data_IF_659240484114
#
_entry.id   IF_659240484114
#
_cell.length_a   1.000
_cell.length_b   1.000
_cell.length_c   1.000
_cell.angle_alpha   90.00
_cell.angle_beta   90.00
_cell.angle_gamma   90.00
#
_symmetry.space_group_name_H-M   'P 1'
#
loop_
_entity.id
_entity.type
_entity.pdbx_description
1 polymer ?
#
# COMPACT_ATOMS: atom_id res chain seq x y z
N UNK A 1 -33.23 86.90 -11.67
CA UNK A 1 -34.82 86.36 -11.67
C UNK A 1 -34.95 85.31 -11.91
N UNK A 2 -35.93 84.50 -11.84
CA UNK A 2 -36.62 84.57 -11.01
C UNK A 2 -36.67 82.43 -10.34
N UNK A 3 -36.33 81.91 -8.85
CA UNK A 3 -37.77 81.47 -8.21
C UNK A 3 -38.28 80.73 -8.87
N UNK A 4 -39.11 79.25 -8.35
CA UNK A 4 -38.60 78.56 -7.24
C UNK A 4 -39.57 77.28 -7.77
N UNK A 5 -39.17 76.10 -7.45
CA UNK A 5 -40.22 75.65 -6.49
C UNK A 5 -38.98 74.81 -5.89
N UNK A 6 -39.34 74.16 -5.03
CA UNK A 6 -38.97 72.92 -3.95
C UNK A 6 -39.65 71.71 -3.87
N UNK A 7 -39.34 70.65 -3.47
CA UNK A 7 -39.98 69.41 -3.13
C UNK A 7 -38.55 69.27 -1.53
N UNK A 8 -39.20 68.53 -0.82
CA UNK A 8 -38.34 68.48 0.12
C UNK A 8 -38.21 66.97 0.61
N UNK A 9 -37.57 66.05 1.35
CA UNK A 9 -37.55 65.27 2.24
C UNK A 9 -36.53 63.84 1.72
N UNK A 10 -35.29 63.24 2.65
CA UNK A 10 -34.99 63.60 4.02
C UNK A 10 -33.82 62.56 3.84
N UNK A 11 -33.19 63.07 4.68
CA UNK A 11 -31.68 62.68 5.42
C UNK A 11 -31.56 61.31 6.54
N UNK A 12 -30.62 60.12 6.13
CA UNK A 12 -30.04 59.33 7.05
C UNK A 12 -29.04 59.50 6.55
N UNK A 13 -28.16 60.52 7.64
CA UNK A 13 -26.58 60.05 7.78
C UNK A 13 -25.99 59.07 8.75
N UNK A 14 -25.27 58.05 8.04
CA UNK A 14 -24.72 57.06 9.81
C UNK A 14 -23.40 56.91 9.57
N UNK A 15 -22.34 57.60 10.43
CA UNK A 15 -21.28 57.32 10.85
C UNK A 15 -20.54 55.90 11.06
N UNK A 16 -19.38 55.56 10.77
CA UNK A 16 -19.06 53.72 10.77
C UNK A 16 -18.50 54.80 12.50
N UNK A 17 -19.35 54.04 13.58
CA UNK A 17 -18.31 53.80 15.29
C UNK A 17 -16.93 53.10 14.93
N UNK A 18 -16.49 53.19 15.93
CA UNK A 18 -14.76 52.54 16.26
C UNK A 18 -15.04 51.14 16.81
N UNK A 19 -14.33 50.24 16.44
CA UNK A 19 -14.96 49.08 17.39
C UNK A 19 -13.54 48.14 17.15
N UNK A 20 -12.84 48.17 18.95
CA UNK A 20 -11.30 47.74 18.87
C UNK A 20 -11.39 46.59 18.91
N UNK A 21 -10.27 46.24 17.96
CA UNK A 21 -9.81 44.97 17.50
C UNK A 21 -9.31 43.93 18.51
N UNK A 22 -9.49 42.51 18.47
CA UNK A 22 -9.01 41.63 19.27
C UNK A 22 -8.19 40.70 18.65
N UNK A 23 -6.86 40.45 19.60
CA UNK A 23 -5.59 40.18 18.75
C UNK A 23 -5.76 38.63 18.17
N UNK A 24 -5.91 38.67 17.45
CA UNK A 24 -5.86 37.15 16.01
C UNK A 24 -4.39 35.82 16.85
N UNK A 25 -5.08 34.89 17.66
CA UNK A 25 -3.85 33.67 18.11
C UNK A 25 -4.17 32.96 16.61
N UNK A 26 -3.32 32.30 16.52
CA UNK A 26 -2.75 31.65 15.15
C UNK A 26 -3.77 30.41 15.99
N UNK A 27 -4.62 29.94 15.07
CA UNK A 27 -4.80 28.56 14.76
C UNK A 27 -4.53 27.78 13.98
N UNK A 28 -4.12 26.03 13.87
CA UNK A 28 -3.36 25.54 13.11
C UNK A 28 -5.30 24.47 13.05
N UNK A 29 -5.82 24.47 12.12
CA UNK A 29 -6.72 23.54 12.12
C UNK A 29 -6.23 22.66 11.65
N UNK A 30 -6.37 21.50 12.64
CA UNK A 30 -7.35 19.65 11.55
C UNK A 30 -8.38 20.13 11.38
N UNK A 31 -8.59 19.53 9.89
CA UNK A 31 -9.89 19.59 9.30
C UNK A 31 -10.38 18.50 9.88
N UNK A 32 -10.89 18.18 10.69
CA UNK A 32 -12.25 16.91 10.26
C UNK A 32 -13.15 17.56 9.41
N UNK A 33 -12.42 16.23 8.07
CA UNK A 33 -13.88 16.09 7.16
C UNK A 33 -15.02 15.28 7.30
N UNK A 34 -16.12 16.22 7.69
CA UNK A 34 -17.02 15.35 7.80
C UNK A 34 -17.22 15.37 5.97
N UNK A 35 -17.40 14.10 5.69
CA UNK A 35 -17.50 13.64 4.51
C UNK A 35 -18.91 12.47 4.83
N UNK A 36 -19.94 13.27 4.86
CA UNK A 36 -21.71 12.88 4.57
C UNK A 36 -21.34 12.28 2.78
N UNK A 37 -20.96 11.24 1.97
CA UNK A 37 -21.43 10.56 1.26
C UNK A 37 -22.19 9.28 1.90
N UNK A 38 -23.45 9.77 0.92
CA UNK A 38 -24.45 8.56 1.53
C UNK A 38 -23.73 7.05 1.00
N UNK A 39 -22.98 6.63 1.81
CA UNK A 39 -22.64 4.83 1.66
C UNK A 39 -23.36 4.21 2.52
N UNK A 40 -23.98 3.18 1.74
CA UNK A 40 -25.10 2.33 2.34
C UNK A 40 -24.54 1.55 4.16
N UNK A 41 -25.69 1.92 5.19
CA UNK A 41 -25.41 1.55 6.37
C UNK A 41 -24.83 0.16 6.34
N UNK A 42 -23.27 -0.17 6.16
CA UNK A 42 -22.80 -1.23 6.46
C UNK A 42 -21.49 -0.99 7.13
N UNK A 43 -21.46 -1.29 8.15
CA UNK A 43 -20.22 -1.84 9.17
C UNK A 43 -19.34 -2.35 9.15
N UNK A 44 -19.97 -3.26 8.10
CA UNK A 44 -19.03 -4.40 7.30
C UNK A 44 -17.90 -3.94 6.39
N UNK A 45 -18.31 -3.08 5.68
CA UNK A 45 -17.42 -2.24 4.42
C UNK A 45 -16.54 -1.68 5.57
N UNK A 46 -16.73 -0.60 6.29
CA UNK A 46 -15.83 0.19 7.26
C UNK A 46 -14.40 -0.58 7.71
N UNK A 47 -15.02 -2.01 8.06
CA UNK A 47 -13.92 -2.64 8.60
C UNK A 47 -13.29 -3.41 7.39
N UNK A 48 -13.12 -3.69 6.56
CA UNK A 48 -12.67 -4.31 5.43
C UNK A 48 -11.47 -3.97 4.57
N UNK A 49 -11.20 -2.38 4.36
CA UNK A 49 -10.82 -1.97 3.87
C UNK A 49 -9.63 -0.64 4.88
N UNK A 50 -8.31 -1.16 4.90
CA UNK A 50 -7.55 -0.18 6.23
C UNK A 50 -6.43 1.00 5.06
N UNK A 51 -6.23 0.72 3.84
CA UNK A 51 -5.70 1.77 2.85
C UNK A 51 -6.67 2.02 2.15
N UNK A 52 -6.74 3.04 1.55
CA UNK A 52 -7.49 3.50 0.48
C UNK A 52 -6.71 4.95 -0.68
N UNK A 53 -7.10 4.84 -2.05
CA UNK A 53 -7.17 5.63 -2.84
C UNK A 53 -8.21 6.88 -3.31
N UNK A 54 -7.99 8.21 -2.41
CA UNK A 54 -9.01 8.83 -2.54
C UNK A 54 -9.08 10.20 -3.63
N UNK A 55 -9.65 10.57 -4.13
CA UNK A 55 -9.68 11.96 -5.08
C UNK A 55 -10.05 12.76 -4.21
N UNK A 56 -9.64 14.21 -3.72
CA UNK A 56 -10.45 14.97 -3.19
C UNK A 56 -11.05 15.74 -4.48
N UNK A 57 -12.02 15.64 -4.03
CA UNK A 57 -13.28 16.97 -5.24
C UNK A 57 -12.99 17.87 -5.24
N UNK A 58 -12.78 18.78 -4.09
CA UNK A 58 -12.72 20.43 -4.16
C UNK A 58 -10.74 21.04 -5.41
N UNK A 59 -10.36 19.24 -5.37
CA UNK A 59 -8.71 20.41 -5.96
C UNK A 59 -8.18 19.05 -7.17
N UNK A 60 -8.74 17.72 -6.94
CA UNK A 60 -8.59 16.68 -8.01
C UNK A 60 -7.16 16.17 -7.48
N UNK A 61 -6.71 16.42 -5.88
CA UNK A 61 -5.68 15.78 -5.48
C UNK A 61 -6.03 14.26 -5.02
N UNK A 62 -5.08 12.89 -5.56
CA UNK A 62 -5.34 11.73 -5.14
C UNK A 62 -4.11 11.67 -3.65
N UNK A 63 -5.33 10.85 -2.74
CA UNK A 63 -4.04 10.65 -1.24
C UNK A 63 -4.22 9.24 -1.22
N UNK A 64 -2.86 8.44 -0.80
CA UNK A 64 -3.16 6.94 -0.50
C UNK A 64 -3.16 7.71 0.79
N UNK A 65 -4.36 7.13 1.20
CA UNK A 65 -4.55 6.78 3.17
C UNK A 65 -4.49 5.77 3.97
N UNK A 66 -4.32 5.71 4.81
CA UNK A 66 -3.92 4.89 6.01
C UNK A 66 -5.17 4.62 6.91
N UNK A 67 -5.52 3.98 7.27
CA UNK A 67 -6.34 4.41 8.91
C UNK A 67 -5.67 3.76 9.97
N UNK A 68 -6.75 4.45 11.01
CA UNK A 68 -6.19 3.95 12.32
C UNK A 68 -7.23 3.86 13.11
N UNK A 69 -7.32 2.51 13.58
CA UNK A 69 -8.73 2.12 13.85
C UNK A 69 -8.63 2.25 15.49
N UNK A 70 -9.78 2.97 16.56
CA UNK A 70 -9.78 2.65 17.65
C UNK A 70 -10.67 1.44 18.24
N UNK A 71 -10.64 0.75 19.27
CA UNK A 71 -11.39 -0.01 19.53
C UNK A 71 -11.46 0.53 21.09
N UNK A 72 -12.21 -0.83 21.69
CA UNK A 72 -12.28 -0.24 23.02
C UNK A 72 -13.31 -1.74 23.81
N UNK A 73 -13.09 -2.02 24.61
CA UNK A 73 -14.18 -3.40 25.20
C UNK A 73 -15.67 -2.95 25.25
N UNK A 74 -15.90 -3.91 24.78
CA UNK A 74 -17.53 -4.21 24.52
C UNK A 74 -18.49 -3.77 26.15
N UNK A 75 -19.17 -2.95 26.10
CA UNK A 75 -20.03 -2.38 26.95
C UNK A 75 -20.83 -4.11 27.43
N UNK A 76 -20.49 -4.86 28.48
CA UNK A 76 -21.48 -5.54 28.86
C UNK A 76 -20.52 -6.95 28.77
N UNK A 77 -19.27 -6.85 28.63
CA UNK A 77 -18.04 -7.99 28.37
C UNK A 77 -18.04 -8.31 30.42
N UNK A 78 -18.31 -9.70 30.56
CA UNK A 78 -18.61 -10.20 31.76
C UNK A 78 -17.38 -9.64 32.58
N UNK A 79 -17.85 -9.12 33.35
CA UNK A 79 -16.73 -8.06 34.50
C UNK A 79 -16.65 -9.04 35.58
N UNK A 80 -15.60 -10.04 35.25
CA UNK A 80 -14.49 -10.73 36.42
C UNK A 80 -13.57 -9.44 36.67
N UNK A 81 -14.28 -9.08 37.64
CA UNK A 81 -13.36 -8.07 38.84
C UNK A 81 -12.30 -8.08 38.62
N UNK A 82 -11.79 -6.37 37.69
CA UNK A 82 -10.92 -5.85 38.18
C UNK A 82 -11.43 -4.51 37.62
N UNK A 83 -11.39 -3.43 38.59
CA UNK A 83 -12.21 -2.43 38.47
C UNK A 83 -11.29 -1.13 36.88
N UNK A 84 -10.53 -2.06 36.15
CA UNK A 84 -9.49 -0.64 35.41
C UNK A 84 -10.54 -0.98 34.21
N UNK A 85 -11.19 -1.86 33.59
CA UNK A 85 -12.02 -1.71 32.58
C UNK A 85 -12.16 -0.94 31.42
N UNK A 86 -12.55 0.14 32.35
CA UNK A 86 -13.66 1.42 31.56
C UNK A 86 -12.92 2.63 30.69
N UNK A 87 -11.67 1.94 31.05
CA UNK A 87 -10.48 2.96 30.22
C UNK A 87 -9.19 2.35 29.00
N UNK A 88 -9.78 1.27 28.83
CA UNK A 88 -8.24 0.88 27.53
C UNK A 88 -9.04 0.27 26.83
N UNK A 89 -7.82 1.16 25.80
CA UNK A 89 -8.15 1.42 24.13
C UNK A 89 -7.00 0.81 23.80
N UNK A 90 -7.48 0.53 22.37
CA UNK A 90 -6.49 -0.42 21.19
C UNK A 90 -6.54 0.44 20.36
N UNK A 91 -5.48 1.11 19.56
CA UNK A 91 -5.20 1.15 18.38
C UNK A 91 -4.54 0.74 16.94
N UNK A 92 -4.99 0.03 16.11
CA UNK A 92 -4.48 -0.79 15.44
C UNK A 92 -3.97 0.63 13.78
N UNK A 93 -2.86 0.81 13.59
CA UNK A 93 -2.88 1.89 12.45
C UNK A 93 -2.36 0.72 11.23
N UNK A 94 -3.12 0.80 9.91
CA UNK A 94 -2.59 0.61 9.03
C UNK A 94 -0.92 1.30 8.12
N UNK A 95 0.05 1.06 9.11
CA UNK A 95 1.03 1.52 8.53
C UNK A 95 1.89 1.27 6.94
N UNK A 96 1.54 2.07 5.96
CA UNK A 96 2.62 2.19 5.15
C UNK A 96 4.32 2.02 4.88
N UNK A 97 4.63 1.41 4.61
CA UNK A 97 6.51 0.75 4.80
C UNK A 97 6.70 1.90 3.72
N UNK A 98 6.27 2.37 2.98
CA UNK A 98 6.61 3.48 1.93
C UNK A 98 5.59 5.13 1.94
N UNK A 99 6.04 6.30 2.49
CA UNK A 99 5.15 7.21 2.53
C UNK A 99 6.55 8.55 2.60
N UNK A 100 5.49 9.72 3.05
CA UNK A 100 6.52 11.05 3.00
C UNK A 100 6.88 11.14 4.20
N UNK A 101 7.57 11.89 4.53
CA UNK A 101 8.26 12.22 5.87
C UNK A 101 7.39 12.51 6.63
N UNK A 102 6.33 13.41 6.19
CA UNK A 102 5.41 13.89 7.66
C UNK A 102 4.75 13.14 7.99
N UNK A 103 4.07 12.14 6.88
CA UNK A 103 3.12 10.92 7.10
C UNK A 103 3.95 9.94 8.47
N UNK A 104 5.29 9.64 8.43
CA UNK A 104 5.63 8.86 9.37
C UNK A 104 6.61 9.86 10.62
N UNK A 105 6.94 11.82 10.66
CA UNK A 105 6.47 12.31 12.16
C UNK A 105 5.14 12.59 12.50
N UNK A 106 4.37 12.59 11.87
CA UNK A 106 2.66 12.46 12.42
C UNK A 106 2.56 10.78 13.04
N UNK A 107 3.12 9.73 12.42
CA UNK A 107 2.85 8.46 13.24
C UNK A 107 3.83 8.37 14.55
N UNK A 108 5.17 8.53 14.22
CA UNK A 108 5.94 9.03 15.63
C UNK A 108 5.51 9.80 16.57
N UNK A 109 4.31 10.78 16.33
CA UNK A 109 4.13 11.94 17.13
C UNK A 109 3.01 11.25 17.94
N UNK A 110 2.05 10.44 17.11
CA UNK A 110 0.93 9.76 17.37
C UNK A 110 0.33 9.07 18.38
N UNK A 111 1.95 8.07 18.10
CA UNK A 111 2.23 7.01 18.70
C UNK A 111 3.09 7.17 19.57
N UNK A 112 3.46 8.08 20.11
CA UNK A 112 4.45 8.58 21.18
C UNK A 112 4.66 7.38 22.46
N UNK A 113 4.89 6.77 22.87
CA UNK A 113 4.32 6.28 24.03
C UNK A 113 5.07 7.20 25.76
N UNK A 114 4.34 7.83 25.54
CA UNK A 114 5.23 8.81 26.85
C UNK A 114 4.42 8.47 28.19
N UNK A 115 5.73 8.38 28.90
CA UNK A 115 5.74 7.97 29.92
C UNK A 115 4.86 8.09 30.98
N UNK A 116 4.26 9.43 31.09
CA UNK A 116 3.02 10.03 31.25
C UNK A 116 1.42 9.43 31.26
N UNK A 117 1.51 9.31 30.14
CA UNK A 117 0.28 8.61 29.03
C UNK A 117 -0.14 6.96 29.12
N UNK A 118 0.23 6.23 29.93
CA UNK A 118 0.17 4.98 29.88
C UNK A 118 -0.48 4.02 28.90
N UNK A 119 0.66 4.53 28.05
CA UNK A 119 0.69 3.61 26.66
C UNK A 119 1.70 2.89 26.59
N UNK A 120 1.85 1.69 25.76
CA UNK A 120 2.80 0.57 24.67
C UNK A 120 2.38 0.88 23.56
N UNK A 121 3.48 1.28 22.53
CA UNK A 121 3.73 1.00 20.81
C UNK A 121 3.98 -0.17 20.87
N UNK A 122 3.60 -1.07 20.28
CA UNK A 122 4.10 -2.69 19.36
C UNK A 122 3.87 -2.11 18.07
N UNK A 123 5.28 -2.36 17.56
CA UNK A 123 5.51 -2.77 16.25
C UNK A 123 5.71 -3.85 15.47
N UNK A 124 5.52 -4.19 14.33
CA UNK A 124 5.19 -4.96 13.17
C UNK A 124 6.92 -4.42 12.70
N UNK A 125 7.58 -5.54 13.10
CA UNK A 125 9.79 -5.38 12.58
C UNK A 125 9.83 -6.96 12.91
N UNK A 126 10.67 -7.40 11.77
CA UNK A 126 11.23 -8.40 11.65
C UNK A 126 12.35 -8.63 11.76
N UNK A 127 13.12 -8.94 12.81
CA UNK A 127 13.96 -8.51 13.14
C UNK A 127 15.45 -9.79 13.43
N UNK A 128 16.47 -9.76 13.60
CA UNK A 128 17.12 -10.87 14.64
C UNK A 128 17.43 -10.95 16.02
N UNK A 129 16.88 -11.67 16.74
CA UNK A 129 17.37 -11.85 18.32
C UNK A 129 18.39 -10.96 19.02
N UNK A 130 19.46 -10.61 18.27
CA UNK A 130 20.89 -9.85 18.24
C UNK A 130 20.43 -8.34 18.15
N UNK A 131 19.34 -8.21 17.68
CA UNK A 131 19.27 -6.78 17.66
C UNK A 131 17.83 -6.33 18.85
N UNK A 132 17.51 -7.05 19.31
CA UNK A 132 16.78 -7.01 20.83
C UNK A 132 17.38 -6.81 21.92
N UNK A 133 16.40 -5.92 22.97
CA UNK A 133 16.72 -6.25 24.45
C UNK A 133 15.51 -6.95 25.12
N UNK A 134 15.67 -6.97 26.02
CA UNK A 134 14.51 -7.27 27.12
C UNK A 134 13.69 -6.07 27.78
N UNK A 135 12.66 -5.80 27.27
CA UNK A 135 11.13 -4.51 27.29
C UNK A 135 10.97 -4.47 29.03
N UNK A 136 11.62 -5.08 29.46
CA UNK A 136 11.46 -5.02 31.38
C UNK A 136 12.75 -3.67 31.69
N UNK A 137 13.65 -3.53 30.61
CA UNK A 137 14.23 -2.54 30.77
C UNK A 137 13.93 -1.14 31.13
N UNK A 138 12.27 -0.84 30.69
CA UNK A 138 11.77 -0.04 29.94
C UNK A 138 10.97 0.41 31.51
N UNK A 139 11.04 -0.39 32.68
CA UNK A 139 10.57 -0.31 34.03
C UNK A 139 8.93 -0.13 33.87
N UNK A 140 8.20 0.17 33.03
CA UNK A 140 6.82 -0.14 32.76
C UNK A 140 5.87 -1.25 32.79
N UNK A 141 6.86 -2.27 33.28
CA UNK A 141 6.58 -4.19 33.40
C UNK A 141 6.04 -4.80 32.13
N UNK A 142 6.09 -3.85 31.02
CA UNK A 142 5.69 -4.77 29.51
C UNK A 142 6.80 -5.47 29.40
N UNK A 143 6.17 -7.13 29.52
CA UNK A 143 7.23 -8.46 28.90
C UNK A 143 7.00 -8.51 27.47
N UNK A 144 7.62 -7.15 26.76
CA UNK A 144 8.00 -7.69 25.81
C UNK A 144 9.49 -7.38 24.71
N UNK A 145 9.93 -7.50 24.25
CA UNK A 145 11.14 -6.97 23.42
C UNK A 145 11.25 -5.74 22.90
N UNK A 146 12.32 -4.69 23.17
CA UNK A 146 12.53 -3.78 22.63
C UNK A 146 13.42 -3.85 21.45
N UNK A 147 13.71 -2.98 20.91
CA UNK A 147 14.60 -2.73 19.65
C UNK A 147 16.47 -2.20 20.04
N UNK A 148 16.82 -2.64 20.35
CA UNK A 148 18.11 -2.52 20.93
C UNK A 148 18.85 -1.67 20.16
N UNK A 149 19.10 -1.77 18.97
CA UNK A 149 19.87 -1.03 17.86
C UNK A 149 19.67 -0.51 16.89
N UNK A 150 20.08 0.60 16.21
CA UNK A 150 19.29 1.53 14.92
C UNK A 150 18.98 0.31 13.91
N UNK A 151 17.99 0.15 13.09
CA UNK A 151 18.02 -0.69 11.57
C UNK A 151 17.25 0.90 10.78
N UNK A 152 18.03 0.28 9.82
CA UNK A 152 18.08 0.83 8.59
C UNK A 152 17.58 0.05 7.52
N UNK A 153 16.51 0.92 6.64
CA UNK A 153 16.17 -0.13 5.79
C UNK A 153 17.23 -1.21 4.25
N UNK A 154 16.47 -1.67 3.82
CA UNK A 154 17.36 -2.71 2.82
C UNK A 154 17.95 -1.46 1.64
N UNK A 155 18.79 -1.76 0.71
CA UNK A 155 19.59 -0.94 -0.24
C UNK A 155 18.08 -1.34 -1.33
N UNK A 156 17.31 -1.97 -1.09
CA UNK A 156 16.31 -2.40 -2.33
C UNK A 156 14.94 -1.23 -1.91
N UNK A 157 14.48 -1.70 -0.91
CA UNK A 157 13.15 -1.00 -0.34
C UNK A 157 14.04 0.89 -0.29
N UNK A 158 15.29 1.32 -0.02
CA UNK A 158 15.77 2.52 -0.65
C UNK A 158 15.35 2.95 -1.77
N UNK A 159 16.04 2.27 -2.82
CA UNK A 159 15.85 1.83 -3.97
C UNK A 159 14.05 2.52 -4.59
N UNK A 160 13.15 1.55 -4.46
CA UNK A 160 12.28 1.41 -4.27
C UNK A 160 11.46 2.60 -3.70
N UNK A 161 11.76 3.49 -2.59
CA UNK A 161 10.98 4.56 -1.97
C UNK A 161 11.67 6.22 -2.82
N UNK A 162 13.03 5.93 -3.22
CA UNK A 162 13.52 7.07 -3.72
C UNK A 162 12.68 7.12 -5.39
N UNK A 163 12.58 6.14 -5.95
CA UNK A 163 11.93 5.98 -7.50
C UNK A 163 10.69 6.85 -7.19
N UNK A 164 10.03 6.71 -6.37
CA UNK A 164 8.69 7.12 -6.26
C UNK A 164 8.68 8.83 -5.54
N UNK A 165 9.75 9.11 -5.01
CA UNK A 165 10.06 10.39 -4.18
C UNK A 165 9.68 10.48 -2.34
N UNK A 166 9.52 9.04 -2.07
CA UNK A 166 8.86 8.31 -0.65
C UNK A 166 10.54 8.48 0.14
N UNK A 167 10.03 8.20 1.20
CA UNK A 167 11.12 7.35 2.28
C UNK A 167 10.52 6.21 2.52
N UNK A 168 11.88 5.23 3.02
CA UNK A 168 11.37 3.63 3.49
C UNK A 168 10.46 4.18 4.88
N UNK A 169 10.03 3.56 5.93
CA UNK A 169 9.93 3.10 7.69
C UNK A 169 11.20 3.04 7.98
N UNK A 170 12.22 2.93 8.07
CA UNK A 170 12.96 2.64 9.16
C UNK A 170 14.19 4.09 8.69
N UNK A 171 13.51 4.72 7.54
CA UNK A 171 14.58 5.93 7.21
C UNK A 171 14.36 7.00 8.14
N UNK A 172 12.95 6.99 8.95
CA UNK A 172 12.03 8.01 9.77
C UNK A 172 11.53 7.74 11.07
N UNK A 173 11.02 6.27 10.88
CA UNK A 173 10.79 6.04 12.46
C UNK A 173 11.53 5.19 12.65
N UNK A 174 11.77 5.79 14.30
CA UNK A 174 12.63 5.09 15.26
C UNK A 174 11.94 4.26 16.47
N UNK A 175 11.75 2.61 16.35
CA UNK A 175 11.19 2.12 16.96
C UNK A 175 11.91 1.92 18.54
N UNK A 176 13.38 2.10 18.84
CA UNK A 176 14.33 2.38 19.90
C UNK A 176 13.55 3.21 21.26
N UNK A 177 12.59 3.68 20.71
CA UNK A 177 12.03 5.05 22.09
C UNK A 177 11.79 4.10 23.38
N UNK A 178 11.36 4.90 23.91
CA UNK A 178 11.29 4.24 25.99
C UNK A 178 9.40 4.12 25.62
N UNK A 179 8.68 3.38 25.67
CA UNK A 179 7.35 2.50 25.40
C UNK A 179 6.81 1.86 24.05
N UNK A 180 7.77 1.98 23.25
CA UNK A 180 8.19 1.10 21.96
C UNK A 180 8.72 -0.18 21.98
N UNK A 181 7.86 -0.97 22.04
CA UNK A 181 8.31 -2.80 21.65
C UNK A 181 8.03 -3.30 20.45
N UNK A 182 8.72 -4.27 20.07
CA UNK A 182 8.45 -5.11 19.13
C UNK A 182 7.07 -6.28 19.76
N UNK A 183 6.68 -6.55 18.96
CA UNK A 183 5.32 -7.32 19.05
C UNK A 183 5.32 -8.27 17.32
N UNK A 184 6.40 -8.62 17.14
CA UNK A 184 6.30 -9.99 15.67
C UNK A 184 7.43 -10.87 15.98
N UNK A 185 7.13 -11.59 15.32
CA UNK A 185 8.20 -13.30 15.03
C UNK A 185 9.94 -12.01 14.56
N UNK A 186 10.31 -12.82 15.27
CA UNK A 186 12.11 -12.80 14.82
C UNK A 186 12.14 -13.14 13.57
N UNK A 187 13.33 -13.11 12.85
CA UNK A 187 13.98 -13.19 11.38
C UNK A 187 14.17 -15.31 11.12
N UNK A 188 14.62 -15.35 12.69
CA UNK A 188 14.87 -17.07 12.88
C UNK A 188 13.63 -17.93 12.90
N UNK A 189 12.65 -17.06 13.93
CA UNK A 189 10.90 -17.53 13.71
C UNK A 189 10.34 -17.33 12.45
N UNK A 190 10.46 -16.30 11.76
CA UNK A 190 9.94 -16.56 10.48
C UNK A 190 10.78 -17.53 9.51
N UNK A 191 11.92 -17.55 9.36
CA UNK A 191 12.01 -18.92 8.70
C UNK A 191 11.86 -20.16 9.28
N UNK A 192 11.69 -20.47 10.86
CA UNK A 192 11.00 -21.85 11.24
C UNK A 192 9.96 -22.05 10.88
N UNK A 193 9.18 -20.74 10.47
CA UNK A 193 7.53 -20.79 10.04
C UNK A 193 7.21 -21.05 8.52
N UNK A 194 8.13 -20.51 7.87
CA UNK A 194 8.19 -20.97 6.59
C UNK A 194 8.94 -22.23 5.99
N UNK A 195 9.73 -22.93 6.63
CA UNK A 195 10.11 -24.11 6.75
C UNK A 195 8.62 -25.09 7.05
N UNK A 196 8.42 -24.55 8.41
CA UNK A 196 6.82 -25.58 8.61
C UNK A 196 5.96 -25.04 7.61
N UNK A 197 5.79 -23.92 7.58
CA UNK A 197 4.91 -24.23 6.32
C UNK A 197 4.88 -24.83 5.05
N UNK A 198 6.41 -24.10 4.65
CA UNK A 198 6.63 -25.25 3.26
C UNK A 198 6.87 -26.75 3.82
N UNK A 199 6.38 -27.34 4.53
CA UNK A 199 6.34 -29.08 4.84
C UNK A 199 4.45 -29.08 5.44
N UNK A 200 3.77 -28.44 5.72
CA UNK A 200 2.75 -28.49 5.70
C UNK A 200 1.98 -28.01 4.53
N UNK A 201 2.05 -27.43 3.51
CA UNK A 201 1.99 -27.28 2.31
C UNK A 201 2.71 -28.73 1.35
N UNK A 202 3.97 -29.45 1.54
CA UNK A 202 4.38 -30.46 1.34
C UNK A 202 3.35 -31.84 1.12
N UNK A 203 2.37 -31.93 1.96
CA UNK A 203 1.05 -33.19 2.01
C UNK A 203 0.37 -33.01 0.86
N UNK A 204 0.75 -31.80 -0.41
CA UNK A 204 -0.06 -32.05 -1.43
C UNK A 204 0.61 -32.05 -2.53
N UNK A 205 1.38 -32.57 -3.47
CA UNK A 205 2.39 -32.37 -4.57
C UNK A 205 1.68 -31.81 -5.08
N UNK A 206 1.91 -30.18 -5.20
CA UNK A 206 2.01 -28.79 -6.48
C UNK A 206 3.61 -29.11 -7.20
N UNK A 207 3.24 -29.84 -8.28
CA UNK A 207 4.41 -30.15 -9.57
C UNK A 207 5.02 -28.59 -9.24
N UNK A 208 6.25 -28.42 -8.92
CA UNK A 208 7.06 -27.66 -9.20
C UNK A 208 7.42 -27.67 -10.71
N UNK A 209 6.74 -26.28 -11.16
CA UNK A 209 6.61 -25.91 -12.92
C UNK A 209 7.87 -26.00 -13.15
N UNK A 210 8.61 -26.73 -14.52
CA UNK A 210 9.93 -26.28 -14.59
C UNK A 210 10.21 -24.70 -14.97
N UNK A 211 9.43 -23.91 -15.11
CA UNK A 211 9.45 -22.49 -15.64
C UNK A 211 10.15 -21.81 -13.82
N UNK A 212 10.18 -22.47 -12.98
CA UNK A 212 10.29 -21.36 -11.50
C UNK A 212 12.04 -21.91 -11.32
N UNK A 213 13.02 -23.02 -12.37
CA UNK A 213 14.11 -23.22 -12.41
C UNK A 213 15.01 -22.27 -13.19
N UNK A 214 14.18 -21.79 -14.26
CA UNK A 214 14.82 -20.68 -15.31
C UNK A 214 15.33 -19.46 -14.79
N UNK A 215 16.33 -18.95 -15.24
CA UNK A 215 17.04 -17.55 -14.77
C UNK A 215 15.86 -16.70 -15.56
N UNK A 216 16.24 -15.58 -14.45
CA UNK A 216 14.75 -14.54 -14.54
C UNK A 216 14.87 -14.13 -15.70
N UNK A 217 15.75 -14.23 -16.71
CA UNK A 217 15.29 -13.72 -18.26
C UNK A 217 14.37 -14.33 -19.22
N UNK A 218 14.58 -16.01 -18.79
CA UNK A 218 13.79 -17.25 -19.40
C UNK A 218 12.80 -17.16 -18.78
N UNK A 219 12.64 -17.42 -17.35
CA UNK A 219 11.50 -17.08 -16.65
C UNK A 219 10.25 -15.51 -16.90
N UNK A 220 10.79 -14.85 -17.15
CA UNK A 220 10.20 -13.72 -17.54
C UNK A 220 9.58 -14.02 -19.45
N UNK A 221 10.53 -15.00 -19.84
CA UNK A 221 9.80 -14.91 -21.38
C UNK A 221 8.81 -15.85 -21.32
N UNK A 222 8.88 -17.24 -20.42
CA UNK A 222 8.19 -18.47 -20.09
C UNK A 222 6.88 -18.00 -19.61
N UNK A 223 6.57 -16.86 -18.54
CA UNK A 223 5.64 -16.02 -18.27
C UNK A 223 5.11 -15.28 -19.16
N UNK A 224 5.35 -14.64 -19.93
CA UNK A 224 5.44 -13.80 -20.68
C UNK A 224 4.62 -14.51 -21.93
N UNK A 225 5.28 -15.87 -22.45
CA UNK A 225 4.62 -16.69 -23.33
C UNK A 225 3.12 -17.13 -23.21
N UNK A 226 3.52 -17.68 -21.57
CA UNK A 226 2.03 -19.20 -21.12
C UNK A 226 1.36 -18.79 -20.54
N UNK A 227 1.51 -17.28 -19.43
CA UNK A 227 1.16 -16.98 -18.40
C UNK A 227 1.03 -17.46 -17.21
N UNK A 228 0.56 -16.84 -16.04
CA UNK A 228 0.79 -17.58 -14.54
C UNK A 228 0.02 -18.25 -14.28
N UNK A 229 -1.41 -18.22 -14.87
CA UNK A 229 -1.99 -19.72 -14.43
C UNK A 229 -1.80 -20.69 -15.08
N UNK A 230 -1.60 -21.51 -15.02
CA UNK A 230 -0.30 -22.55 -15.70
C UNK A 230 -1.23 -23.43 -16.81
N UNK A 231 -1.05 -23.55 -18.09
CA UNK A 231 -1.27 -24.59 -18.85
C UNK A 231 -2.09 -25.53 -18.82
N UNK A 232 -3.69 -25.08 -17.98
CA UNK A 232 -4.42 -26.15 -17.94
C UNK A 232 -5.94 -25.86 -18.53
N UNK A 233 -5.87 -24.67 -19.48
CA UNK A 233 -7.26 -24.03 -20.31
C UNK A 233 -6.55 -23.54 -21.99
N UNK A 234 -6.80 -24.94 -22.56
CA UNK A 234 -6.19 -24.92 -23.85
C UNK A 234 -7.22 -23.71 -24.74
N UNK A 235 -7.74 -22.47 -24.39
CA UNK A 235 -8.75 -21.73 -24.79
C UNK A 235 -7.77 -20.75 -24.13
N UNK A 236 -7.41 -20.19 -23.16
CA UNK A 236 -7.06 -19.16 -23.07
C UNK A 236 -5.33 -19.58 -23.36
N UNK A 237 -4.77 -20.23 -23.66
CA UNK A 237 -3.95 -20.72 -24.36
C UNK A 237 -3.52 -20.22 -25.70
N UNK A 238 -4.68 -21.01 -26.54
CA UNK A 238 -4.97 -20.33 -27.57
C UNK A 238 -5.07 -18.80 -27.83
N UNK A 239 -5.81 -18.34 -26.96
CA UNK A 239 -5.88 -17.01 -27.19
C UNK A 239 -4.88 -16.34 -26.82
N UNK A 240 -4.08 -16.10 -25.61
CA UNK A 240 -2.70 -15.73 -25.58
C UNK A 240 -1.92 -15.80 -26.57
N UNK A 241 -1.71 -16.91 -27.14
CA UNK A 241 -0.67 -17.33 -28.11
C UNK A 241 -1.30 -16.31 -29.66
N UNK A 242 -2.13 -15.93 -30.09
CA UNK A 242 -2.97 -15.68 -31.02
C UNK A 242 -2.82 -14.03 -30.74
N UNK A 243 -2.82 -13.64 -29.27
CA UNK A 243 -2.38 -12.19 -29.03
C UNK A 243 -0.74 -11.72 -29.75
N UNK A 244 -0.27 -12.75 -29.94
CA UNK A 244 0.99 -12.51 -30.57
C UNK A 244 1.65 -12.06 -32.12
N UNK A 245 0.37 -12.87 -32.09
CA UNK A 245 0.10 -12.67 -33.69
C UNK A 245 -0.77 -11.38 -34.46
N UNK A 246 -1.12 -10.19 -33.96
CA UNK A 246 -1.63 -8.91 -33.87
C UNK A 246 -0.84 -7.95 -34.02
N UNK A 247 -1.45 -6.91 -34.19
CA UNK A 247 -0.46 -4.79 -33.90
C UNK A 247 -0.92 -4.76 -32.55
N UNK A 248 0.67 -4.41 -31.72
CA UNK A 248 -0.02 -4.06 -30.48
C UNK A 248 0.03 -5.25 -29.46
N UNK A 249 1.03 -6.13 -29.45
CA UNK A 249 0.30 -7.81 -29.01
C UNK A 249 0.45 -7.55 -27.66
N UNK A 250 1.58 -6.57 -27.16
CA UNK A 250 1.23 -6.33 -25.43
C UNK A 250 0.10 -5.19 -24.72
N UNK A 251 -0.62 -4.90 -25.79
CA UNK A 251 -1.80 -3.90 -25.43
C UNK A 251 -2.88 -4.84 -25.34
N UNK A 252 -2.94 -6.23 -26.62
CA UNK A 252 -3.88 -7.10 -26.41
C UNK A 252 -3.64 -8.22 -25.21
N UNK A 253 -2.69 -8.75 -24.73
CA UNK A 253 -2.01 -9.34 -23.82
C UNK A 253 -2.63 -8.81 -22.09
N UNK A 254 -2.31 -7.86 -21.72
CA UNK A 254 -2.51 -6.68 -20.73
C UNK A 254 -3.92 -6.35 -20.73
N UNK A 255 -4.92 -6.15 -21.70
CA UNK A 255 -6.26 -6.24 -21.70
C UNK A 255 -6.59 -7.91 -21.56
N UNK A 256 -6.26 -8.59 -22.06
CA UNK A 256 -6.42 -9.84 -22.32
C UNK A 256 -6.31 -10.89 -20.04
N UNK A 257 -5.24 -10.15 -19.33
CA UNK A 257 -4.71 -10.75 -17.95
C UNK A 257 -5.80 -10.01 -17.55
N UNK A 258 -5.79 -8.30 -18.00
CA UNK A 258 -7.19 -7.64 -17.29
C UNK A 258 -8.53 -8.33 -17.24
N UNK A 259 -8.91 -8.70 -18.18
CA UNK A 259 -10.26 -9.12 -18.20
C UNK A 259 -10.09 -10.16 -17.49
N UNK A 260 -9.31 -10.79 -17.89
CA UNK A 260 -9.47 -12.51 -16.74
C UNK A 260 -9.52 -12.62 -15.98
N UNK A 261 -8.38 -10.95 -15.31
CA UNK A 261 -8.77 -10.81 -14.01
C UNK A 261 -10.26 -10.16 -13.63
N UNK A 262 -10.96 -10.45 -13.81
CA UNK A 262 -12.34 -9.83 -13.75
C UNK A 262 -12.45 -7.96 -13.52
N UNK A 263 -11.83 -7.67 -14.57
CA UNK A 263 -11.60 -5.76 -15.15
C UNK A 263 -12.64 -4.86 -14.66
N UNK A 264 -12.35 -4.13 -14.30
CA UNK A 264 -12.70 -2.61 -13.57
C UNK A 264 -12.00 -1.50 -14.18
N UNK A 265 -11.84 -0.68 -14.71
CA UNK A 265 -10.36 0.19 -14.91
C UNK A 265 -10.53 1.17 -13.88
N UNK A 266 -9.27 1.28 -12.96
CA UNK A 266 -8.89 2.01 -11.67
C UNK A 266 -9.57 3.48 -12.54
N UNK A 267 -10.24 4.10 -11.20
CA UNK A 267 -10.64 5.61 -11.39
C UNK A 267 -9.47 6.42 -11.64
N UNK A 268 -8.33 5.80 -10.94
CA UNK A 268 -7.18 6.18 -11.43
C UNK A 268 -6.05 6.91 -12.48
N UNK A 269 -6.54 5.84 -13.27
CA UNK A 269 -6.15 5.66 -14.46
C UNK A 269 -5.93 7.47 -15.63
N UNK A 270 -6.95 7.88 -15.37
CA UNK A 270 -7.14 9.23 -16.30
C UNK A 270 -6.49 9.97 -15.59
N UNK A 271 -5.53 10.11 -14.01
CA UNK A 271 -5.10 10.95 -13.15
C UNK A 271 -3.46 10.66 -13.94
N UNK A 272 -3.31 9.03 -14.33
CA UNK A 272 -1.95 8.68 -14.69
C UNK A 272 -1.73 9.10 -15.79
N UNK A 273 -2.54 9.19 -16.79
CA UNK A 273 -2.68 10.09 -18.33
C UNK A 273 -2.12 11.32 -18.27
N UNK A 274 -2.78 11.65 -17.31
CA UNK A 274 -2.78 13.05 -17.27
C UNK A 274 -1.24 13.59 -17.15
N UNK A 275 -0.59 12.98 -15.73
CA UNK A 275 0.58 13.28 -15.74
C UNK A 275 1.52 12.70 -16.41
N UNK A 276 1.73 11.54 -17.00
CA UNK A 276 2.12 11.16 -18.29
C UNK A 276 2.36 12.31 -19.72
N UNK A 277 1.16 12.30 -19.95
CA UNK A 277 1.05 13.60 -20.73
C UNK A 277 1.66 14.57 -21.00
N UNK A 278 1.58 15.26 -19.66
CA UNK A 278 2.70 16.39 -18.78
C UNK A 278 4.43 15.97 -18.39
N UNK A 279 4.35 14.74 -18.88
CA UNK A 279 5.87 14.22 -18.56
C UNK A 279 6.14 14.28 -16.80
N UNK A 280 4.74 14.31 -15.94
CA UNK A 280 4.95 14.12 -14.55
C UNK A 280 5.10 12.82 -14.14
N UNK A 281 6.21 12.01 -14.44
CA UNK A 281 6.16 10.23 -14.51
C UNK A 281 6.66 9.96 -13.02
N UNK A 282 6.28 11.23 -11.99
CA UNK A 282 7.04 10.86 -10.88
C UNK A 282 5.67 10.95 -10.14
N UNK A 283 4.68 11.47 -10.87
CA UNK A 283 3.20 11.85 -9.97
C UNK A 283 2.52 9.93 -10.54
N UNK A 284 3.22 10.00 -11.76
CA UNK A 284 2.48 8.35 -12.39
C UNK A 284 2.67 7.53 -12.07
N UNK A 285 4.28 7.22 -11.46
CA UNK A 285 4.84 6.48 -11.06
C UNK A 285 4.30 6.39 -9.46
N UNK A 286 3.79 7.28 -8.39
CA UNK A 286 3.21 7.63 -7.21
C UNK A 286 1.93 6.82 -6.93
N UNK A 287 0.79 7.48 -7.90
CA UNK A 287 -0.56 7.19 -8.60
C UNK A 287 -0.26 5.61 -8.39
N UNK A 288 0.50 4.93 -9.03
CA UNK A 288 0.46 3.46 -9.57
C UNK A 288 0.77 2.90 -8.54
N UNK A 289 1.61 3.18 -7.74
CA UNK A 289 1.89 2.81 -6.50
C UNK A 289 1.02 2.21 -5.11
N UNK A 290 0.20 3.80 -5.42
CA UNK A 290 -0.84 3.87 -4.39
C UNK A 290 -1.92 3.19 -5.00
N UNK A 291 -2.09 2.83 -6.12
CA UNK A 291 -3.44 2.15 -6.46
C UNK A 291 -2.80 0.63 -6.29
N UNK A 292 -1.89 0.08 -6.82
CA UNK A 292 -1.27 -1.46 -5.94
C UNK A 292 -1.16 -1.74 -4.90
N UNK A 293 -0.47 -0.54 -4.06
CA UNK A 293 -0.86 -1.18 -2.75
C UNK A 293 -2.20 -1.43 -2.24
N UNK A 294 -3.39 -0.57 -2.23
CA UNK A 294 -4.84 -0.74 -2.20
C UNK A 294 -5.31 -2.19 -2.93
N UNK A 295 -4.97 -2.12 -4.36
CA UNK A 295 -5.16 -3.61 -4.69
C UNK A 295 -4.81 -5.19 -4.20
N UNK A 296 -3.29 -4.55 -3.48
CA UNK A 296 -3.08 -5.88 -2.90
C UNK A 296 -3.89 -6.76 -1.67
N UNK A 297 -4.25 -5.29 -0.69
CA UNK A 297 -5.57 -6.00 0.18
C UNK A 297 -7.00 -6.31 -0.17
N UNK A 298 -7.44 -5.74 -1.47
CA UNK A 298 -8.75 -6.56 -1.91
C UNK A 298 -8.88 -8.15 -2.04
N UNK A 299 -10.06 -8.53 -1.24
CA UNK A 299 -10.25 -10.01 -1.82
C UNK A 299 -10.62 -9.97 -3.08
N UNK A 300 -10.59 -11.12 -3.90
CA UNK A 300 -11.28 -11.64 -4.89
C UNK A 300 -10.50 -12.33 -6.28
N UNK A 301 -10.95 -12.55 -7.28
CA UNK A 301 -10.15 -12.58 -8.43
C UNK A 301 -8.87 -11.63 -8.70
N UNK A 302 -9.60 -9.73 -8.65
CA UNK A 302 -9.09 -8.86 -9.36
C UNK A 302 -7.91 -8.21 -8.49
N UNK A 303 -7.84 -8.89 -6.85
CA UNK A 303 -6.93 -8.34 -6.33
C UNK A 303 -6.10 -9.53 -5.99
N UNK A 304 -5.07 -9.70 -6.10
CA UNK A 304 -4.23 -10.90 -5.72
C UNK A 304 -4.45 -11.42 -4.73
N UNK A 305 -5.06 -10.96 -3.41
CA UNK A 305 -5.25 -11.17 -2.22
C UNK A 305 -6.21 -12.81 -1.99
N UNK A 306 -4.85 -13.62 -2.10
CA UNK A 306 -5.57 -14.77 -1.59
C UNK A 306 -6.32 -14.50 0.30
N UNK A 307 -6.67 -15.95 0.48
CA UNK A 307 -7.29 -15.80 2.23
C UNK A 307 -5.62 -15.67 2.88
N UNK A 308 -6.04 -14.92 4.27
CA UNK A 308 -5.02 -13.92 4.90
C UNK A 308 -3.85 -15.31 5.30
N UNK A 309 -2.65 -15.21 4.26
CA UNK A 309 -1.51 -16.10 4.55
C UNK A 309 -1.32 -16.42 5.76
N UNK A 310 -1.38 -17.87 5.67
CA UNK A 310 -0.58 -18.61 6.92
C UNK A 310 0.01 -18.06 7.58
N UNK A 311 1.43 -17.13 7.40
CA UNK A 311 2.28 -16.63 7.72
C UNK A 311 1.62 -15.00 8.41
N UNK A 312 0.92 -14.13 7.82
CA UNK A 312 0.12 -13.10 8.15
C UNK A 312 -0.63 -13.86 9.15
N UNK A 313 -1.05 -14.15 9.55
CA UNK A 313 -2.38 -14.86 10.51
C UNK A 313 -1.19 -15.28 11.62
N UNK A 314 -0.30 -15.69 12.02
CA UNK A 314 0.43 -16.67 12.51
C UNK A 314 1.15 -15.09 13.27
N UNK A 315 1.58 -14.03 12.48
CA UNK A 315 2.20 -13.18 12.81
C UNK A 315 0.98 -12.05 13.72
N UNK A 316 -0.11 -12.27 13.34
CA UNK A 316 -1.09 -11.80 13.83
C UNK A 316 -1.37 -11.92 15.26
N UNK A 317 -1.75 -13.53 15.48
CA UNK A 317 -1.45 -13.76 16.60
C UNK A 317 -0.36 -13.59 17.78
N UNK A 318 0.96 -13.63 17.38
CA UNK A 318 1.96 -13.08 18.29
C UNK A 318 1.53 -11.46 18.53
N UNK A 319 1.40 -10.71 17.34
CA UNK A 319 0.53 -9.59 17.62
C UNK A 319 0.07 -9.23 18.85
N UNK A 320 -0.98 -10.38 19.15
CA UNK A 320 -2.43 -9.67 19.59
C UNK A 320 -2.32 -10.44 21.26
N UNK A 321 -1.22 -11.19 21.30
CA UNK A 321 -0.19 -11.99 22.75
C UNK A 321 0.21 -10.84 22.69
N UNK A 322 1.09 -9.89 22.18
CA UNK A 322 1.78 -8.98 22.64
C UNK A 322 1.06 -7.69 23.09
N UNK A 323 -0.35 -7.82 22.95
CA UNK A 323 -1.56 -6.55 23.48
C UNK A 323 -1.99 -6.98 24.75
N UNK A 324 -2.06 -8.42 24.91
CA UNK A 324 -2.71 -8.86 26.20
C UNK A 324 -1.58 -8.63 27.05
N UNK A 325 -0.06 -9.31 26.74
CA UNK A 325 0.89 -8.83 27.84
C UNK A 325 1.63 -7.30 27.81
N UNK A 326 1.09 -6.68 27.09
CA UNK A 326 0.65 -4.91 27.36
C UNK A 326 -0.34 -4.69 28.39
N UNK A 327 -1.36 -4.92 28.15
CA UNK A 327 -2.40 -4.45 28.86
C UNK A 327 -2.54 -5.48 30.64
N UNK A 328 -1.75 -6.26 30.74
CA UNK A 328 -1.11 -7.40 32.00
C UNK A 328 -0.20 -6.11 32.69
N UNK A 329 0.37 -5.26 32.09
CA UNK A 329 1.27 -4.09 33.03
C UNK A 329 0.23 -2.78 33.61
N UNK A 330 0.27 -3.00 35.00
CA UNK A 330 -0.49 -2.06 35.62
C UNK A 330 -0.82 -0.56 34.71
N UNK A 331 0.51 -0.01 34.54
CA UNK A 331 0.56 1.24 34.32
C UNK A 331 -0.28 1.16 32.88
N UNK A 332 -0.72 0.49 31.97
CA UNK A 332 -0.99 0.45 30.55
C UNK A 332 -2.75 0.42 30.44
N UNK A 333 -2.89 1.14 30.15
CA UNK A 333 -4.33 1.58 29.72
C UNK A 333 -4.72 1.18 28.16
N UNK A 334 -3.80 2.06 27.40
CA UNK A 334 -3.49 2.51 26.03
C UNK A 334 -2.74 1.55 25.44
N UNK A 335 -2.90 0.87 24.22
CA UNK A 335 -2.29 -0.16 23.11
C UNK A 335 -2.12 0.72 21.87
N UNK A 336 -1.07 0.75 21.19
CA UNK A 336 -1.10 1.04 19.99
C UNK A 336 -0.46 -0.24 19.20
N UNK A 337 -0.89 -0.28 18.32
CA UNK A 337 -0.37 -1.54 17.00
C UNK A 337 0.14 -0.48 15.68
N UNK A 338 0.94 -0.61 15.20
CA UNK A 338 1.62 -0.12 14.29
C UNK A 338 2.07 -1.55 13.14
N UNK A 339 0.90 -1.75 12.33
CA UNK A 339 1.05 -2.85 11.48
C UNK A 339 0.78 -2.20 10.08
N UNK A 340 1.05 -3.08 9.51
CA UNK A 340 1.37 -2.80 7.60
C UNK A 340 -0.35 -2.93 7.50
N UNK A 341 -1.05 -2.65 6.61
CA UNK A 341 -2.05 -2.94 5.99
C UNK A 341 -2.78 -3.87 5.38
N UNK A 342 -2.28 -5.01 5.10
CA UNK A 342 -2.05 -6.17 5.32
C UNK A 342 -2.63 -6.94 6.21
N UNK A 343 -2.07 -6.63 7.45
CA UNK A 343 -2.57 -7.39 8.92
C UNK A 343 -3.65 -6.63 9.77
N UNK A 344 -3.73 -5.26 9.21
CA UNK A 344 -5.15 -4.72 9.63
C UNK A 344 -6.15 -5.38 9.73
N UNK A 345 -6.91 -5.93 8.88
CA UNK A 345 -8.09 -6.69 8.74
C UNK A 345 -8.38 -8.10 9.45
N UNK A 346 -7.31 -8.64 9.92
CA UNK A 346 -6.70 -9.65 10.92
C UNK A 346 -6.85 -9.12 12.64
N UNK A 347 -5.56 -8.28 12.50
CA UNK A 347 -5.52 -7.41 13.62
C UNK A 347 -7.11 -7.35 14.73
N UNK A 348 -7.58 -6.40 13.86
CA UNK A 348 -8.75 -6.10 14.08
C UNK A 348 -10.24 -7.26 14.24
N UNK A 349 -9.86 -7.90 13.72
CA UNK A 349 -10.64 -9.50 13.75
C UNK A 349 -10.76 -9.94 15.06
N UNK A 350 -9.10 -10.09 15.06
CA UNK A 350 -8.84 -10.73 16.02
C UNK A 350 -9.03 -10.26 18.02
N UNK A 351 -8.93 -8.59 17.46
CA UNK A 351 -9.25 -7.87 18.80
C UNK A 351 -10.53 -8.16 19.03
N UNK A 352 -11.34 -8.10 18.67
CA UNK A 352 -13.29 -8.48 18.46
C UNK A 352 -13.45 -9.92 19.11
N UNK A 353 -12.76 -10.84 18.44
CA UNK A 353 -12.71 -12.24 18.45
C UNK A 353 -12.31 -12.77 20.04
N UNK A 354 -11.13 -11.97 20.32
CA UNK A 354 -10.05 -12.45 21.11
C UNK A 354 -9.73 -11.92 22.30
N UNK A 355 -10.24 -10.57 22.60
CA UNK A 355 -10.24 -9.21 23.29
C UNK A 355 -11.21 -8.83 23.93
N UNK A 356 -12.48 -9.03 23.03
CA UNK A 356 -13.78 -8.16 23.00
C UNK A 356 -13.99 -7.38 23.17
N UNK A 357 -13.12 -6.71 22.06
CA UNK A 357 -13.55 -5.10 22.19
C UNK A 357 -13.90 -4.51 20.39
N UNK A 358 -15.05 -3.52 20.42
CA UNK A 358 -15.46 -3.23 19.66
C UNK A 358 -15.03 -2.16 18.87
N UNK A 359 -14.81 -1.62 17.37
CA UNK A 359 -14.48 -0.77 17.03
C UNK A 359 -14.90 0.43 17.21
N UNK A 360 -14.94 1.49 17.57
CA UNK A 360 -15.43 2.61 18.37
C UNK A 360 -14.82 4.33 16.99
N UNK A 361 -13.72 4.37 16.82
CA UNK A 361 -13.70 5.30 15.73
C UNK A 361 -12.52 4.68 14.66
N UNK A 362 -12.46 5.52 13.27
CA UNK A 362 -11.84 5.04 12.03
C UNK A 362 -11.20 6.61 11.81
N UNK A 363 -10.25 6.59 11.96
CA UNK A 363 -9.20 7.94 11.42
C UNK A 363 -8.77 7.99 10.39
N UNK A 364 -9.11 8.49 9.27
CA UNK A 364 -7.67 8.83 8.04
C UNK A 364 -6.41 9.41 8.30
N UNK A 365 -5.61 9.15 7.83
CA UNK A 365 -4.29 9.93 7.16
C UNK A 365 -3.61 9.61 6.37
N UNK A 366 -3.13 10.87 5.44
CA UNK A 366 -2.60 10.79 4.42
C UNK A 366 -1.29 10.29 4.56
N UNK A 367 -0.73 9.53 3.78
CA UNK A 367 0.63 8.48 3.50
C UNK A 367 1.52 9.45 2.77
N UNK A 368 0.57 9.93 1.40
CA UNK A 368 0.93 11.23 0.57
C UNK A 368 0.14 11.66 -0.47
N UNK A 369 0.15 12.59 -1.24
CA UNK A 369 -0.42 12.92 -2.11
C UNK A 369 -0.17 13.07 -3.53
N UNK A 370 -0.63 13.42 -4.25
CA UNK A 370 -0.59 13.20 -5.63
C UNK A 370 -1.39 14.32 -6.49
N UNK A 371 -0.95 15.47 -6.89
CA UNK A 371 -2.10 16.45 -8.08
C UNK A 371 -1.67 16.70 -9.19
N UNK A 372 -2.65 15.58 -9.86
CA UNK A 372 -2.61 15.19 -11.28
C UNK A 372 -2.50 16.60 -11.90
N UNK A 373 -1.81 16.88 -13.04
CA UNK A 373 -2.35 18.58 -13.70
C UNK A 373 -3.42 18.29 -14.60
N UNK A 374 -4.17 19.64 -14.24
CA UNK A 374 -5.50 19.81 -14.91
C UNK A 374 -5.31 19.70 -16.28
N UNK A 375 -5.18 18.53 -17.10
CA UNK A 375 -5.08 18.92 -18.42
C UNK A 375 -6.31 18.39 -19.02
N UNK A 376 -6.58 19.20 -19.91
CA UNK A 376 -7.64 19.42 -20.65
C UNK A 376 -7.64 19.00 -22.27
N UNK A 377 -6.65 19.40 -22.40
CA UNK A 377 -6.40 18.50 -23.90
C UNK A 377 -6.80 17.52 -24.60
N UNK A 378 -7.33 17.63 -25.56
CA UNK A 378 -8.10 16.32 -26.41
C UNK A 378 -6.57 15.94 -27.00
N UNK A 379 -5.92 16.13 -26.96
CA UNK A 379 -4.43 15.47 -27.57
C UNK A 379 -3.93 14.49 -26.76
N UNK A 380 -4.07 14.18 -25.58
CA UNK A 380 -3.99 13.24 -24.28
C UNK A 380 -4.20 12.19 -24.95
N UNK A 381 -5.68 11.91 -26.09
CA UNK A 381 -6.12 10.74 -26.42
C UNK A 381 -5.39 10.62 -27.57
N UNK A 382 -4.61 11.28 -28.11
CA UNK A 382 -3.84 11.19 -29.61
C UNK A 382 -2.12 10.44 -29.38
N UNK A 383 -2.17 10.18 -27.94
CA UNK A 383 -0.65 9.15 -27.75
C UNK A 383 -1.76 7.80 -28.39
N UNK A 384 -2.48 7.32 -27.35
CA UNK A 384 -3.13 5.81 -28.06
C UNK A 384 -3.16 5.55 -29.24
N UNK A 385 -4.04 6.16 -30.19
CA UNK A 385 -3.94 6.72 -31.41
C UNK A 385 -2.38 6.91 -32.48
N UNK A 386 -1.59 7.08 -31.87
CA UNK A 386 0.06 7.70 -32.49
C UNK A 386 0.70 5.86 -32.05
N UNK A 387 0.39 5.53 -30.74
CA UNK A 387 1.02 3.97 -30.03
C UNK A 387 0.78 3.13 -31.61
N UNK A 388 -1.14 3.02 -31.23
CA UNK A 388 -1.55 1.81 -31.93
C UNK A 388 -0.99 2.18 -33.21
N UNK A 389 -0.52 3.58 -34.11
CA UNK A 389 -0.11 3.44 -35.49
C UNK A 389 1.57 2.91 -35.32
N UNK A 390 1.89 3.28 -34.45
CA UNK A 390 3.56 3.10 -34.60
C UNK A 390 3.89 1.90 -34.31
N UNK A 391 3.03 0.39 -33.69
CA UNK A 391 2.81 -0.73 -33.56
C UNK A 391 2.38 -1.37 -35.16
N UNK A 392 1.04 -1.12 -35.51
CA UNK A 392 0.66 -1.08 -36.46
C UNK A 392 1.52 -1.43 -37.41
N UNK A 393 2.27 -0.02 -37.81
CA UNK A 393 3.33 0.22 -39.10
C UNK A 393 4.30 -0.93 -39.04
N UNK A 394 5.02 -1.09 -37.74
CA UNK A 394 5.72 -2.08 -37.13
C UNK A 394 5.72 -3.64 -37.71
N UNK A 395 4.22 -3.80 -37.46
CA UNK A 395 3.49 -5.40 -37.52
C UNK A 395 3.47 -5.60 -39.06
N UNK A 396 3.39 -4.48 -39.81
CA UNK A 396 2.89 -4.39 -41.21
C UNK A 396 4.56 -4.71 -41.70
N UNK A 397 5.28 -3.98 -41.80
CA UNK A 397 6.61 -4.26 -41.97
C UNK A 397 7.15 -5.49 -41.71
N UNK A 398 7.03 -6.13 -40.54
CA UNK A 398 6.92 -7.50 -40.01
C UNK A 398 6.40 -8.63 -40.64
N UNK A 399 5.47 -8.17 -41.05
CA UNK A 399 4.68 -9.19 -42.28
C UNK A 399 5.08 -9.33 -43.53
N UNK A 400 5.44 -7.94 -44.26
CA UNK A 400 6.23 -7.89 -45.22
C UNK A 400 7.05 -8.35 -45.46
N UNK A 401 8.36 -8.26 -44.58
CA UNK A 401 9.46 -8.69 -44.72
C UNK A 401 9.39 -10.73 -44.16
N UNK A 402 9.08 -10.88 -43.39
CA UNK A 402 7.96 -12.36 -43.17
C UNK A 402 7.69 -13.17 -44.72
N UNK A 403 7.36 -11.96 -45.53
CA UNK A 403 7.37 -12.94 -46.94
C UNK A 403 8.09 -12.58 -47.65
N UNK A 404 8.67 -11.31 -47.76
CA UNK A 404 10.11 -11.58 -48.98
C UNK A 404 11.33 -11.96 -48.51
N UNK A 405 11.48 -12.08 -47.26
CA UNK A 405 12.91 -12.67 -47.04
C UNK A 405 13.42 -13.99 -47.46
N UNK A 406 11.81 -14.85 -47.51
CA UNK A 406 12.49 -16.37 -47.45
C UNK A 406 11.71 -16.66 -46.47
N UNK A 407 11.69 -18.30 -46.41
CA UNK A 407 10.95 -18.90 -45.00
C UNK A 407 11.73 -19.05 -43.87
N UNK A 408 13.01 -19.09 -43.72
CA UNK A 408 13.83 -18.59 -42.71
C UNK A 408 14.26 -17.73 -42.47
N UNK A 409 14.81 -16.62 -42.88
CA UNK A 409 14.84 -14.93 -42.20
C UNK A 409 13.51 -14.58 -42.02
N UNK A 410 11.90 -14.92 -42.54
CA UNK A 410 10.92 -14.41 -42.50
C UNK A 410 10.04 -14.91 -40.88
N UNK A 411 10.75 -16.38 -40.76
CA UNK A 411 10.44 -16.71 -39.56
C UNK A 411 11.55 -16.25 -38.36
N UNK A 412 12.78 -15.85 -38.17
CA UNK A 412 12.87 -14.94 -37.60
C UNK A 412 12.73 -13.74 -37.68
N UNK A 413 12.05 -13.07 -38.71
CA UNK A 413 11.80 -11.48 -38.27
C UNK A 413 10.54 -11.37 -37.61
N UNK A 414 9.77 -12.56 -37.77
CA UNK A 414 8.57 -12.80 -36.82
C UNK A 414 8.83 -13.27 -35.48
N UNK A 415 9.99 -13.92 -35.00
CA UNK A 415 10.18 -14.36 -33.97
C UNK A 415 10.94 -13.13 -33.15
N UNK A 416 11.99 -12.18 -34.00
CA UNK A 416 12.49 -10.97 -33.46
C UNK A 416 11.12 -9.89 -32.73
N UNK A 417 10.35 -9.70 -33.84
CA UNK A 417 8.72 -9.06 -33.01
C UNK A 417 8.45 -9.16 -31.65
N UNK A 418 7.73 -11.04 -32.07
CA UNK A 418 7.68 -11.41 -30.62
C UNK A 418 8.61 -11.32 -29.40
N UNK A 419 10.08 -10.99 -29.78
CA UNK A 419 10.97 -10.77 -28.60
C UNK A 419 11.24 -9.60 -28.00
N UNK A 420 10.80 -8.61 -28.88
CA UNK A 420 10.96 -7.31 -28.81
C UNK A 420 9.39 -6.65 -27.92
N UNK A 421 8.08 -6.98 -28.52
CA UNK A 421 7.12 -6.61 -27.75
C UNK A 421 6.97 -7.74 -26.63
N UNK A 422 7.66 -8.61 -26.41
CA UNK A 422 7.66 -9.57 -25.31
C UNK A 422 8.24 -8.77 -23.81
N UNK A 423 9.41 -8.13 -24.55
CA UNK A 423 10.42 -7.30 -24.00
C UNK A 423 9.31 -5.88 -22.97
N UNK A 424 8.31 -5.77 -23.95
CA UNK A 424 7.96 -4.23 -23.87
C UNK A 424 6.50 -4.59 -22.93
N UNK A 425 6.19 -5.89 -23.61
CA UNK A 425 4.59 -6.32 -22.34
C UNK A 425 5.42 -6.76 -21.15
N UNK A 426 6.58 -7.94 -21.10
CA UNK A 426 7.29 -7.47 -19.82
C UNK A 426 7.63 -6.44 -19.16
N UNK A 427 7.98 -5.25 -19.39
CA UNK A 427 8.59 -3.90 -18.89
C UNK A 427 7.32 -3.83 -18.48
N UNK A 428 6.19 -3.22 -19.01
CA UNK A 428 4.50 -2.90 -19.28
C UNK A 428 3.96 -3.68 -17.49
N UNK A 429 4.30 -4.97 -17.90
CA UNK A 429 3.82 -6.11 -17.03
C UNK A 429 4.56 -5.61 -15.75
N UNK A 430 5.65 -5.19 -15.80
CA UNK A 430 6.45 -5.57 -14.07
C UNK A 430 6.29 -4.01 -13.61
N UNK A 431 6.09 -3.13 -14.81
CA UNK A 431 5.64 -1.54 -14.33
C UNK A 431 4.13 -1.32 -13.87
N UNK A 432 3.05 -2.18 -14.73
CA UNK A 432 1.78 -1.68 -14.49
C UNK A 432 0.88 -2.71 -13.46
N UNK A 433 1.90 -4.33 -13.30
CA UNK A 433 1.21 -5.86 -12.93
C UNK A 433 2.17 -6.21 -11.55
N UNK A 434 3.20 -6.25 -11.74
CA UNK A 434 4.37 -7.40 -11.29
C UNK A 434 5.00 -6.07 -9.64
N UNK A 435 4.40 -5.27 -9.51
CA UNK A 435 5.40 -4.73 -8.38
C UNK A 435 5.36 -5.72 -7.02
N UNK A 436 4.32 -6.42 -6.99
CA UNK A 436 4.26 -7.02 -5.52
C UNK A 436 4.86 -8.30 -5.35
N UNK A 437 5.88 -8.66 -6.12
CA UNK A 437 6.54 -9.73 -5.99
C UNK A 437 7.99 -9.78 -4.82
N UNK A 438 8.16 -7.97 -4.59
CA UNK A 438 10.01 -7.28 -4.28
C UNK A 438 9.10 -6.94 -3.39
N UNK A 439 8.35 -6.58 -2.78
CA UNK A 439 7.95 -5.94 -1.55
C UNK A 439 7.95 -6.89 -0.32
N UNK A 440 7.57 -7.60 -0.98
CA UNK A 440 7.55 -9.22 0.61
C UNK A 440 8.23 -10.23 0.55
N UNK A 441 9.09 -10.48 -0.63
CA UNK A 441 10.09 -11.31 -0.99
C UNK A 441 10.99 -10.92 -1.13
N UNK A 442 12.27 -9.90 0.53
CA UNK A 442 13.30 -10.19 0.56
C UNK A 442 14.28 -11.07 0.63
N UNK A 443 14.56 -11.74 -0.37
CA UNK A 443 15.75 -12.31 -0.69
C UNK A 443 17.13 -11.69 0.54
N UNK A 444 16.68 -12.14 1.55
CA UNK A 444 17.61 -12.35 2.85
C UNK A 444 18.48 -12.64 2.32
N UNK A 445 19.34 -11.56 2.04
CA UNK A 445 20.87 -11.88 1.64
C UNK A 445 21.75 -12.40 2.15
N UNK A 446 23.02 -13.34 1.63
CA UNK A 446 23.97 -14.05 2.11
C UNK A 446 24.25 -13.25 3.85
N UNK A 447 24.56 -13.49 4.99
CA UNK A 447 24.73 -12.77 5.97
C UNK A 447 26.33 -12.56 5.81
N UNK A 448 26.06 -11.18 6.07
CA UNK A 448 28.17 -10.67 5.88
C UNK A 448 29.19 -10.66 6.69
N UNK A 449 29.09 -12.15 7.24
CA UNK A 449 29.52 -13.22 8.11
C UNK A 449 30.43 -14.19 7.78
N UNK A 450 30.49 -14.23 6.19
CA UNK A 450 31.33 -15.20 5.55
C UNK A 450 32.60 -14.81 4.86
N UNK A 451 33.26 -13.33 4.89
CA UNK A 451 34.01 -12.83 4.89
C UNK A 451 35.16 -12.73 5.58
N UNK A 452 36.37 -13.79 5.55
CA UNK A 452 37.27 -13.59 6.01
C UNK A 452 37.51 -14.29 7.49
N UNK A 453 37.12 -15.86 7.43
CA UNK A 453 38.04 -16.73 8.34
C UNK A 453 38.60 -18.08 7.52
N UNK A 454 39.61 -17.83 6.89
CA UNK A 454 40.48 -18.34 6.57
C UNK A 454 42.32 -17.47 6.19
N UNK A 455 42.93 -18.57 6.58
CA UNK A 455 44.46 -18.16 6.53
C UNK A 455 45.22 -17.74 5.08
#
# INVERSE_FOLDING_TARGET
MARRTRDVAAVARWSPARRRLPRLARARGRRRVDARVDAPDDDSAATSQFLRLVRDDEDGTWALQSATVTLRPRLGARATASTSGRGRELKVCALVHYGGEEYYRGVSRDFAAREREGAATLVELITSRANLIDGSVDGRGVKLFRLGTELGPTAEAKALAAAHGLSAQLDVLDARENGWFIADVTREELIALREEAGELAGGGGKAKTAVATLPPALEAMAVTAFGRSGARDPARLFTRLSCWLVPCPEAHLLLLDWVWAGGRPSNVLGAMVDCCANGDLLSARRLAFAQMIVSAQARGPAGGGSDEPVLVARRNDVAIDGVRKAFNAPEIDRVNLLYGGLHAPGLVKCARDKLDMDVVDVEWRDAWRVRPPANASPLRYAIIPLLLGIDGTDWAQTLHDAVVLGPRAGVLSVFLYIVRHGALYYALGKWLLEWNRQLFDADVGPSPASVDRTA
#
